data_IF_756481145456
#
_entry.id   IF_756481145456
#
_cell.length_a   1.000
_cell.length_b   1.000
_cell.length_c   1.000
_cell.angle_alpha   90.00
_cell.angle_beta   90.00
_cell.angle_gamma   90.00
#
_symmetry.space_group_name_H-M   'P 1'
#
loop_
_entity.id
_entity.type
_entity.pdbx_description
1 polymer ?
#
# COMPACT_ATOMS: atom_id res chain seq x y z
N UNK A 1 -16.81 -0.71 -37.27
CA UNK A 1 -16.46 -0.55 -35.58
C UNK A 1 -16.34 -1.81 -34.73
N UNK A 2 -15.07 -1.17 -34.30
CA UNK A 2 -14.95 -2.44 -33.15
C UNK A 2 -15.64 -2.26 -31.61
N UNK A 3 -16.34 -3.33 -31.01
CA UNK A 3 -17.25 -3.72 -30.19
C UNK A 3 -16.67 -3.44 -29.20
N UNK A 4 -17.62 -3.20 -28.11
CA UNK A 4 -16.65 -3.04 -26.51
C UNK A 4 -16.48 -4.46 -26.33
N UNK A 5 -16.79 -5.40 -27.02
CA UNK A 5 -16.12 -7.22 -26.90
C UNK A 5 -14.74 -7.30 -27.37
N UNK A 6 -14.43 -6.59 -28.40
CA UNK A 6 -13.17 -5.99 -29.10
C UNK A 6 -12.37 -5.64 -28.45
N UNK A 7 -12.31 -4.94 -27.82
CA UNK A 7 -11.71 -3.64 -27.11
C UNK A 7 -11.37 -4.54 -25.76
N UNK A 8 -12.60 -4.94 -25.15
CA UNK A 8 -11.94 -5.81 -23.76
C UNK A 8 -11.39 -7.24 -24.23
N UNK A 9 -11.25 -7.88 -25.51
CA UNK A 9 -10.95 -9.52 -25.26
C UNK A 9 -9.49 -9.53 -24.59
N UNK A 10 -8.84 -8.91 -24.14
CA UNK A 10 -7.74 -9.28 -23.01
C UNK A 10 -8.30 -9.73 -21.69
N UNK A 11 -9.48 -9.07 -21.86
CA UNK A 11 -10.14 -9.29 -20.35
C UNK A 11 -10.13 -10.86 -20.24
N UNK A 12 -9.92 -11.46 -18.96
CA UNK A 12 -10.04 -12.53 -18.40
C UNK A 12 -10.35 -12.38 -17.11
N UNK A 13 -10.94 -13.68 -16.81
CA UNK A 13 -11.55 -14.02 -14.94
C UNK A 13 -10.56 -13.29 -14.09
N UNK A 14 -9.48 -13.85 -14.14
CA UNK A 14 -8.11 -13.43 -13.61
C UNK A 14 -7.80 -11.74 -13.52
N UNK A 15 -8.19 -11.29 -14.79
CA UNK A 15 -7.90 -9.74 -14.51
C UNK A 15 -8.84 -9.14 -14.34
N UNK A 16 -10.18 -9.51 -14.00
CA UNK A 16 -11.26 -9.29 -13.59
C UNK A 16 -11.06 -9.45 -12.32
N UNK A 17 -11.00 -10.37 -11.46
CA UNK A 17 -10.55 -10.59 -9.85
C UNK A 17 -9.47 -9.14 -9.06
N UNK A 18 -8.48 -9.35 -9.87
CA UNK A 18 -7.72 -8.12 -9.73
C UNK A 18 -8.39 -6.58 -9.37
N UNK A 19 -9.46 -6.00 -10.55
CA UNK A 19 -10.02 -5.72 -10.76
C UNK A 19 -10.65 -5.24 -9.27
N UNK A 20 -11.96 -5.96 -9.20
CA UNK A 20 -12.28 -6.50 -8.01
C UNK A 20 -11.49 -5.72 -6.57
N UNK A 21 -10.30 -6.33 -6.54
CA UNK A 21 -9.82 -6.28 -5.31
C UNK A 21 -9.04 -4.56 -4.76
N UNK A 22 -8.98 -4.73 -6.33
CA UNK A 22 -8.37 -2.68 -6.31
C UNK A 22 -9.17 -1.77 -6.05
N UNK A 23 -10.76 -2.18 -6.34
CA UNK A 23 -11.92 -1.33 -5.85
C UNK A 23 -12.24 -1.73 -4.14
N UNK A 24 -11.91 -2.93 -4.07
CA UNK A 24 -12.82 -2.84 -2.76
C UNK A 24 -11.01 -2.35 -1.45
N UNK A 25 -10.00 -2.37 -2.39
CA UNK A 25 -9.13 -1.70 -1.18
C UNK A 25 -9.21 -0.06 -1.46
N UNK A 26 -9.90 0.44 -2.62
CA UNK A 26 -10.11 1.78 -2.61
C UNK A 26 -10.98 2.31 -1.88
N UNK A 27 -11.86 1.29 -1.40
CA UNK A 27 -13.67 1.38 -0.33
C UNK A 27 -12.57 1.51 0.43
N UNK A 28 -11.90 0.84 0.82
CA UNK A 28 -11.75 1.26 2.49
C UNK A 28 -11.91 -0.12 3.03
N UNK A 29 -11.41 -1.41 2.35
CA UNK A 29 -12.03 -2.67 2.91
C UNK A 29 -10.63 -2.94 3.81
N UNK A 30 -10.98 -3.89 4.56
CA UNK A 30 -8.92 -4.54 5.42
C UNK A 30 -8.48 -5.54 3.91
N UNK A 31 -7.68 -5.96 3.92
CA UNK A 31 -6.86 -6.97 3.43
C UNK A 31 -7.31 -8.25 3.48
N UNK A 32 -8.21 -8.45 5.31
CA UNK A 32 -8.70 -9.55 4.97
C UNK A 32 -9.90 -9.82 4.39
N UNK A 33 -11.16 -8.66 4.74
CA UNK A 33 -12.37 -8.52 4.04
C UNK A 33 -12.08 -9.18 2.43
N UNK A 34 -11.15 -8.12 1.87
CA UNK A 34 -10.86 -8.40 0.11
C UNK A 34 -9.94 -9.70 0.19
N UNK A 35 -9.33 -10.87 0.91
CA UNK A 35 -9.38 -11.58 0.88
C UNK A 35 -10.42 -13.18 0.81
N UNK A 36 -11.30 -12.81 1.96
CA UNK A 36 -12.41 -13.54 2.13
C UNK A 36 -13.45 -13.38 0.82
N UNK A 37 -13.19 -12.16 0.52
CA UNK A 37 -14.07 -12.34 -1.07
C UNK A 37 -13.71 -12.84 -2.13
N UNK A 38 -12.59 -13.54 -2.34
CA UNK A 38 -11.49 -13.64 -3.29
C UNK A 38 -11.72 -14.92 -2.77
N UNK A 39 -11.75 -15.36 -1.55
CA UNK A 39 -11.84 -16.92 -1.41
C UNK A 39 -10.60 -17.14 -1.16
N UNK A 40 -9.30 -16.42 -1.05
CA UNK A 40 -7.84 -16.17 -0.81
C UNK A 40 -7.40 -16.89 1.35
N UNK A 41 -6.45 -18.15 1.35
CA UNK A 41 -6.64 -18.31 2.43
C UNK A 41 -5.14 -17.65 3.16
N UNK A 42 -4.49 -16.63 2.32
CA UNK A 42 -4.12 -16.27 2.96
C UNK A 42 -4.02 -14.63 2.34
N UNK A 43 -4.08 -13.33 3.17
CA UNK A 43 -4.33 -11.59 2.75
C UNK A 43 -2.87 -11.42 1.81
N UNK A 44 -1.97 -12.03 2.56
CA UNK A 44 -0.70 -11.63 1.68
C UNK A 44 -1.21 -12.22 -0.03
N UNK A 45 -1.34 -13.14 -0.37
CA UNK A 45 -1.61 -13.44 -2.20
C UNK A 45 -2.62 -12.13 -2.80
N UNK A 46 -3.65 -11.46 -1.59
CA UNK A 46 -4.36 -10.68 -2.10
C UNK A 46 -3.59 -9.24 -2.31
N UNK A 47 -2.98 -9.02 -1.42
CA UNK A 47 -1.96 -8.12 -1.60
C UNK A 47 -1.05 -7.45 -2.13
N UNK A 48 -0.27 -8.88 -2.46
CA UNK A 48 0.94 -8.88 -3.77
C UNK A 48 1.02 -8.90 -4.56
N UNK A 49 -0.55 -9.66 -5.10
CA UNK A 49 -0.96 -9.99 -6.93
C UNK A 49 -2.26 -9.59 -7.23
N UNK A 50 -3.19 -9.41 -6.40
CA UNK A 50 -4.41 -9.04 -6.69
C UNK A 50 -4.53 -6.95 -6.43
N UNK A 51 -4.12 -6.73 -5.82
CA UNK A 51 -4.27 -5.29 -5.44
C UNK A 51 -3.18 -4.56 -6.37
N UNK A 52 -3.92 -3.49 -7.35
CA UNK A 52 -2.58 -2.38 -7.85
C UNK A 52 -2.09 -1.80 -6.82
N UNK A 53 -0.45 -1.69 -6.89
CA UNK A 53 0.60 -0.73 -6.70
C UNK A 53 0.15 0.24 -6.71
N UNK A 54 -0.14 1.23 -5.58
CA UNK A 54 -0.27 2.47 -5.70
C UNK A 54 1.33 3.04 -5.73
N UNK A 55 1.50 4.62 -6.23
CA UNK A 55 2.32 4.84 -6.44
C UNK A 55 3.33 5.45 -5.27
N UNK A 56 4.04 5.65 -5.54
CA UNK A 56 5.72 5.68 -4.52
C UNK A 56 4.68 6.68 -2.93
N UNK A 57 5.08 6.19 -2.13
CA UNK A 57 4.09 6.80 -1.04
C UNK A 57 5.43 8.01 -0.16
N UNK A 58 4.63 9.46 -1.00
CA UNK A 58 5.32 10.54 -0.35
C UNK A 58 5.61 10.84 1.33
N UNK A 59 4.55 10.24 2.15
CA UNK A 59 4.49 10.84 3.50
C UNK A 59 5.24 9.68 4.38
N UNK A 60 5.81 8.35 3.93
CA UNK A 60 6.80 8.06 4.51
C UNK A 60 7.48 8.21 4.49
N UNK A 61 8.38 9.01 3.66
CA UNK A 61 9.52 9.78 2.72
C UNK A 61 9.16 11.32 4.36
N UNK A 62 8.40 11.20 4.38
CA UNK A 62 8.26 12.53 4.99
C UNK A 62 8.50 12.06 6.73
N UNK A 63 7.71 11.13 6.92
CA UNK A 63 7.90 10.49 8.24
C UNK A 63 9.57 10.01 8.73
N UNK A 64 9.77 9.48 7.43
CA UNK A 64 11.60 9.17 7.61
C UNK A 64 12.43 10.32 7.79
N UNK A 65 12.15 10.91 7.23
CA UNK A 65 13.07 12.74 7.24
C UNK A 65 12.93 12.96 8.27
N UNK A 66 11.97 13.35 9.16
CA UNK A 66 11.14 13.99 10.54
C UNK A 66 11.91 12.81 11.49
N UNK A 67 11.79 11.90 11.47
CA UNK A 67 12.78 10.43 12.97
C UNK A 67 14.37 11.08 12.68
N UNK A 68 14.84 11.30 11.43
CA UNK A 68 16.31 11.13 11.01
C UNK A 68 16.73 12.88 11.82
N UNK A 69 15.96 13.31 11.75
CA UNK A 69 16.09 15.06 12.53
C UNK A 69 16.01 14.76 13.73
N UNK A 70 15.12 14.61 14.58
CA UNK A 70 14.97 14.20 16.04
C UNK A 70 16.25 13.51 16.33
N UNK A 71 16.29 11.95 15.87
CA UNK A 71 17.08 11.55 16.14
C UNK A 71 19.15 12.35 16.19
N UNK A 72 18.97 13.58 15.27
CA UNK A 72 20.10 14.09 14.97
C UNK A 72 20.10 15.17 16.22
N UNK A 73 18.81 15.86 16.84
CA UNK A 73 18.87 16.95 17.60
C UNK A 73 18.93 16.15 19.25
N UNK A 74 18.54 14.93 19.17
CA UNK A 74 18.94 14.21 20.16
C UNK A 74 20.14 14.00 20.51
N UNK A 75 20.93 13.34 19.37
CA UNK A 75 22.74 13.34 19.30
C UNK A 75 23.42 14.82 19.69
N UNK A 76 22.80 15.54 20.02
CA UNK A 76 23.42 16.95 20.05
C UNK A 76 23.08 17.58 21.78
N UNK A 77 22.10 17.43 22.44
CA UNK A 77 21.85 17.46 23.19
C UNK A 77 22.96 16.70 24.31
N UNK A 78 24.18 17.04 24.46
CA UNK A 78 24.98 16.39 25.28
C UNK A 78 24.51 17.00 26.98
N UNK A 79 24.45 16.23 28.14
CA UNK A 79 24.06 16.81 29.19
C UNK A 79 25.12 17.90 29.51
N UNK A 80 24.35 18.82 30.38
CA UNK A 80 24.68 19.64 30.97
C UNK A 80 25.93 19.38 32.19
N UNK A 81 26.86 19.55 31.98
CA UNK A 81 28.38 19.37 32.86
C UNK A 81 27.86 19.87 34.22
N UNK A 82 28.56 19.22 35.16
CA UNK A 82 28.17 19.70 36.51
C UNK A 82 28.65 20.68 37.00
N UNK A 83 27.49 21.48 37.59
CA UNK A 83 28.18 23.39 37.96
C UNK A 83 28.98 22.72 39.01
N UNK A 84 30.15 23.12 38.63
CA UNK A 84 31.46 24.03 39.60
C UNK A 84 30.66 25.46 40.32
#
# INVERSE_FOLDING_TARGET
MRSLADELGWVTAHVFRKTTATILEESGQSPRQIADQLGHAQMTTTMDDYVGRRARNPEAASHLEQALRDIHEQGRQTPEGPAI
#
